data_IF_136839802318
#
_entry.id   IF_136839802318
#
_cell.length_a   1.000
_cell.length_b   1.000
_cell.length_c   1.000
_cell.angle_alpha   90.00
_cell.angle_beta   90.00
_cell.angle_gamma   90.00
#
_symmetry.space_group_name_H-M   'P 1'
#
loop_
_entity.id
_entity.type
_entity.pdbx_description
1 polymer ?
#
# COMPACT_ATOMS: atom_id res chain seq x y z
N UNK A 1 -10.99 8.73 -6.84
CA UNK A 1 -12.25 10.10 -7.28
C UNK A 1 -11.87 11.41 -6.41
N UNK A 2 -12.03 12.50 -7.62
CA UNK A 2 -11.33 13.54 -6.82
C UNK A 2 -12.12 14.17 -5.72
N UNK A 3 -13.13 13.40 -5.37
CA UNK A 3 -14.47 13.81 -4.42
C UNK A 3 -14.22 13.43 -2.76
N UNK A 4 -12.82 12.12 -3.19
CA UNK A 4 -12.68 11.68 -1.99
C UNK A 4 -11.18 12.08 -1.37
N UNK A 5 -10.63 13.33 -1.83
CA UNK A 5 -8.99 14.08 -1.67
C UNK A 5 -8.89 13.83 -0.56
N UNK A 6 -10.31 14.75 0.37
CA UNK A 6 -10.71 15.33 1.56
C UNK A 6 -10.01 13.81 2.50
N UNK A 7 -11.07 13.04 2.22
CA UNK A 7 -11.00 11.59 3.32
C UNK A 7 -9.76 10.86 3.55
N UNK A 8 -9.01 10.88 1.98
CA UNK A 8 -7.77 10.59 1.81
C UNK A 8 -6.82 10.70 2.33
N UNK A 9 -7.06 12.46 2.59
CA UNK A 9 -5.35 13.17 3.51
C UNK A 9 -6.22 12.49 4.29
N UNK A 10 -7.09 12.88 5.15
CA UNK A 10 -7.71 12.79 6.35
C UNK A 10 -7.82 11.64 7.13
N UNK A 11 -7.61 10.29 6.42
CA UNK A 11 -7.10 9.07 6.52
C UNK A 11 -5.39 8.96 6.84
N UNK A 12 -4.16 9.21 5.66
CA UNK A 12 -2.79 9.54 5.63
C UNK A 12 -2.98 10.03 6.96
N UNK A 13 -3.31 11.14 7.36
CA UNK A 13 -2.90 11.85 8.69
C UNK A 13 -3.13 10.75 9.97
N UNK A 14 -4.68 10.04 10.23
CA UNK A 14 -5.24 9.57 10.66
C UNK A 14 -4.01 8.59 11.18
N UNK A 15 -3.52 7.46 10.30
CA UNK A 15 -3.22 6.32 10.44
C UNK A 15 -1.73 6.19 9.86
N UNK A 16 -0.97 7.65 9.98
CA UNK A 16 0.36 8.07 10.02
C UNK A 16 0.94 7.91 11.44
N UNK A 17 2.37 6.93 11.23
CA UNK A 17 3.27 6.28 12.20
C UNK A 17 4.38 6.59 12.33
N UNK A 18 5.63 6.67 12.34
CA UNK A 18 6.77 5.66 12.25
C UNK A 18 6.70 4.25 12.37
N UNK A 19 5.95 3.66 12.52
CA UNK A 19 5.47 2.20 13.22
C UNK A 19 5.40 1.77 11.32
N UNK A 20 4.94 2.54 10.71
CA UNK A 20 4.04 2.24 9.02
C UNK A 20 4.72 3.37 8.10
N UNK A 21 4.83 3.87 8.42
CA UNK A 21 5.77 4.96 7.12
C UNK A 21 7.39 5.72 7.44
N UNK A 22 8.30 5.25 6.64
CA UNK A 22 9.35 6.49 6.86
C UNK A 22 8.91 8.09 6.46
N UNK A 23 7.72 8.05 6.18
CA UNK A 23 7.59 9.54 5.27
C UNK A 23 7.13 10.30 6.69
N UNK A 24 7.34 11.94 6.08
CA UNK A 24 6.99 13.21 7.36
C UNK A 24 5.52 12.82 6.86
N UNK A 25 4.74 13.39 8.25
CA UNK A 25 3.03 13.56 8.66
C UNK A 25 2.85 14.31 7.77
N UNK A 26 1.57 13.59 6.98
CA UNK A 26 1.04 14.57 5.86
C UNK A 26 0.13 16.04 6.42
N UNK A 27 1.07 17.02 5.76
CA UNK A 27 -0.33 18.28 6.01
C UNK A 27 -1.58 18.42 5.49
N UNK A 28 -2.46 18.75 6.64
CA UNK A 28 -3.86 19.10 6.28
C UNK A 28 -4.42 19.77 5.40
N UNK A 29 -3.49 21.03 4.59
CA UNK A 29 -3.41 21.58 3.91
C UNK A 29 -3.01 21.10 2.55
N UNK A 30 -2.43 20.14 2.06
CA UNK A 30 -1.93 19.28 1.23
C UNK A 30 -2.68 18.78 0.08
N UNK A 31 -3.21 19.21 -0.72
CA UNK A 31 -3.85 18.38 -1.79
C UNK A 31 -3.29 16.84 -1.65
N UNK A 32 -4.37 15.39 -1.73
CA UNK A 32 -4.18 14.29 -1.91
C UNK A 32 -3.50 13.99 -3.22
N UNK A 33 -4.55 13.86 -3.99
CA UNK A 33 -4.02 13.59 -5.46
C UNK A 33 -3.23 14.87 -5.78
N UNK A 34 -2.14 14.46 -6.40
CA UNK A 34 -0.86 14.99 -7.08
C UNK A 34 -0.19 14.23 -7.67
N UNK A 35 0.96 14.93 -8.12
CA UNK A 35 1.73 14.13 -9.21
C UNK A 35 2.52 13.20 -8.25
N UNK A 36 1.89 11.87 -9.28
CA UNK A 36 2.38 10.95 -8.48
C UNK A 36 1.28 9.50 -6.95
N UNK A 37 0.37 10.64 -7.40
CA UNK A 37 -0.56 10.31 -6.43
C UNK A 37 -2.22 10.72 -7.14
N UNK A 38 -2.30 10.11 -8.55
CA UNK A 38 -3.34 9.93 -9.05
C UNK A 38 -4.80 9.27 -8.73
N UNK A 39 -5.90 9.69 -9.18
CA UNK A 39 -7.15 8.64 -8.35
C UNK A 39 -6.86 7.44 -8.89
N UNK A 40 -6.55 6.70 -10.25
CA UNK A 40 -7.01 6.06 -10.91
C UNK A 40 -5.72 4.91 -10.26
N UNK A 41 -4.69 5.50 -9.31
CA UNK A 41 -4.17 4.54 -8.65
C UNK A 41 -4.56 3.99 -7.14
N UNK A 42 -5.44 4.49 -6.88
CA UNK A 42 -6.43 4.06 -5.84
C UNK A 42 -7.31 3.15 -6.03
N UNK A 43 -7.89 2.73 -5.07
CA UNK A 43 -8.57 1.47 -4.60
C UNK A 43 -9.44 1.65 -3.14
N UNK A 44 -10.33 2.10 -3.09
CA UNK A 44 -11.23 2.77 -1.69
C UNK A 44 -12.12 1.72 -1.01
N UNK A 45 -12.12 1.77 0.09
CA UNK A 45 -12.93 0.86 0.61
C UNK A 45 -14.28 1.77 1.36
N UNK A 46 -15.04 1.60 1.31
CA UNK A 46 -16.26 2.84 2.11
C UNK A 46 -17.49 1.72 3.07
N UNK A 47 -17.79 3.00 4.20
CA UNK A 47 -18.57 1.65 4.69
C UNK A 47 -19.71 2.87 5.24
N UNK A 48 -21.04 2.60 4.75
CA UNK A 48 -21.95 3.72 4.25
C UNK A 48 -21.85 5.19 3.83
N UNK A 49 -21.62 5.24 2.82
CA UNK A 49 -20.76 6.14 2.35
C UNK A 49 -19.61 7.09 2.17
N UNK A 50 -19.14 6.58 3.46
CA UNK A 50 -17.60 6.92 3.87
C UNK A 50 -16.45 6.36 3.69
N UNK A 51 -15.19 6.97 3.01
CA UNK A 51 -13.88 6.19 2.72
C UNK A 51 -13.23 5.80 4.15
N UNK A 52 -13.13 4.65 4.58
CA UNK A 52 -12.43 4.16 5.55
C UNK A 52 -11.34 2.99 5.34
N UNK A 53 -11.13 3.21 3.87
CA UNK A 53 -9.94 2.77 3.87
C UNK A 53 -9.04 3.09 2.11
N UNK A 54 -8.12 2.29 2.22
CA UNK A 54 -7.30 2.68 0.86
C UNK A 54 -6.67 1.86 0.76
N UNK A 55 -6.20 1.58 -0.96
CA UNK A 55 -5.03 1.03 -1.24
C UNK A 55 -4.69 1.40 -2.48
N UNK A 56 -2.83 1.82 -2.72
CA UNK A 56 -2.29 2.54 -3.89
C UNK A 56 -1.56 1.53 -4.62
N UNK A 57 -1.45 1.64 -5.72
CA UNK A 57 -1.22 0.93 -7.00
C UNK A 57 0.11 1.52 -7.62
N UNK A 58 0.90 0.80 -7.89
CA UNK A 58 2.23 2.13 -9.01
C UNK A 58 3.12 1.07 -9.51
N UNK A 59 4.10 1.68 -9.99
CA UNK A 59 5.28 0.94 -10.36
C UNK A 59 6.14 1.37 -9.83
N UNK A 60 7.06 0.34 -9.25
CA UNK A 60 8.37 0.84 -8.66
C UNK A 60 9.25 1.35 -9.66
N UNK A 61 9.42 1.28 -10.95
CA UNK A 61 10.13 1.72 -11.49
C UNK A 61 9.83 2.24 -12.67
N UNK A 62 10.03 3.34 -13.94
CA UNK A 62 9.66 3.31 -14.84
C UNK A 62 10.16 2.57 -16.35
N UNK A 63 11.19 1.97 -16.00
CA UNK A 63 11.92 1.03 -17.08
C UNK A 63 11.00 -0.34 -17.57
N UNK A 64 11.08 -0.04 -18.66
CA UNK A 64 10.09 -0.96 -19.34
C UNK A 64 10.77 -2.40 -19.15
N UNK A 65 11.77 -3.09 -18.93
CA UNK A 65 11.68 -4.03 -18.94
C UNK A 65 11.26 -4.30 -17.33
N UNK A 66 10.86 -3.70 -16.90
CA UNK A 66 10.24 -4.34 -15.50
C UNK A 66 8.69 -3.88 -15.33
N UNK A 67 7.73 -3.59 -16.37
CA UNK A 67 6.76 -3.13 -16.76
C UNK A 67 5.54 -4.05 -16.24
N UNK A 68 6.01 -5.01 -15.90
CA UNK A 68 5.38 -6.11 -15.44
C UNK A 68 4.92 -6.60 -13.93
N UNK A 69 5.87 -5.81 -13.45
CA UNK A 69 5.56 -5.60 -11.78
C UNK A 69 4.94 -3.93 -11.49
N UNK A 70 3.69 -4.45 -10.55
CA UNK A 70 3.17 -3.02 -9.77
C UNK A 70 3.49 -3.56 -8.24
N UNK A 71 3.31 -2.56 -7.32
CA UNK A 71 3.88 -2.01 -6.19
C UNK A 71 2.70 -1.60 -5.17
N UNK A 72 2.42 -2.09 -4.30
CA UNK A 72 1.60 -1.35 -3.38
C UNK A 72 2.25 -0.41 -2.88
N UNK A 73 2.02 0.98 -3.19
CA UNK A 73 2.44 1.91 -2.60
C UNK A 73 1.85 2.45 -1.40
N UNK A 74 1.08 2.40 -0.65
CA UNK A 74 0.53 2.59 0.27
C UNK A 74 -0.93 1.40 0.93
N UNK A 75 -1.52 1.48 1.90
CA UNK A 75 -2.77 0.49 2.43
C UNK A 75 -2.56 1.45 4.09
N UNK A 76 -3.71 1.64 4.19
CA UNK A 76 -4.51 2.59 5.40
C UNK A 76 -5.63 2.31 5.53
N UNK A 77 -6.03 1.93 7.06
CA UNK A 77 -7.55 1.47 6.86
C UNK A 77 -7.82 2.23 8.63
N UNK A 78 -8.61 2.85 8.42
CA UNK A 78 -9.44 3.48 9.68
C UNK A 78 -9.00 3.17 10.61
N UNK A 79 -8.48 3.18 12.21
CA UNK A 79 -8.18 2.45 12.76
C UNK A 79 -10.13 2.11 13.76
N UNK A 80 -10.85 2.83 13.66
CA UNK A 80 -12.33 2.77 13.85
C UNK A 80 -12.54 1.84 13.36
N UNK A 81 -12.02 1.26 12.05
CA UNK A 81 -13.26 0.22 11.60
C UNK A 81 -11.84 -0.95 11.12
N UNK A 82 -11.15 -0.88 12.01
CA UNK A 82 -10.01 -2.15 12.11
C UNK A 82 -10.82 -3.74 12.70
N UNK A 83 -10.05 -4.92 12.07
CA UNK A 83 -10.43 -6.22 12.60
C UNK A 83 -11.64 -6.20 12.00
N UNK A 84 -12.23 -5.54 10.45
CA UNK A 84 -13.01 -6.12 9.77
C UNK A 84 -12.81 -6.34 8.28
N UNK A 85 -11.85 -7.05 8.67
CA UNK A 85 -10.89 -7.76 7.40
C UNK A 85 -11.13 -6.49 6.13
N UNK A 86 -10.93 -5.19 6.27
CA UNK A 86 -11.03 -4.03 5.50
C UNK A 86 -9.52 -4.03 4.69
N UNK A 87 -8.39 -4.33 5.81
CA UNK A 87 -6.88 -4.25 4.99
C UNK A 87 -6.65 -5.68 4.02
N UNK A 88 -7.51 -6.72 4.45
CA UNK A 88 -7.54 -7.96 3.12
C UNK A 88 -8.37 -7.63 2.25
N UNK A 89 -9.61 -7.35 2.84
CA UNK A 89 -10.49 -7.18 1.43
C UNK A 89 -9.74 -6.21 -0.07
N UNK A 90 -8.90 -5.10 0.85
CA UNK A 90 -8.19 -4.33 -0.06
C UNK A 90 -7.00 -4.73 -0.35
N UNK A 91 -6.74 -5.63 0.19
CA UNK A 91 -5.33 -6.45 -0.52
C UNK A 91 -5.78 -7.39 -1.35
N UNK A 92 -6.75 -8.11 -1.27
CA UNK A 92 -7.03 -8.82 -2.61
C UNK A 92 -7.82 -8.38 -3.30
N UNK A 93 -7.84 -6.98 -3.35
CA UNK A 93 -9.13 -5.92 -4.60
C UNK A 93 -7.70 -5.83 -5.44
N UNK A 94 -6.16 -5.37 -4.79
CA UNK A 94 -5.42 -4.87 -5.30
C UNK A 94 -4.69 -6.15 -5.67
N UNK A 95 -4.76 -7.41 -5.34
CA UNK A 95 -4.05 -8.38 -6.20
C UNK A 95 -4.91 -9.02 -7.59
N UNK A 96 -5.67 -8.46 -7.50
CA UNK A 96 -6.51 -9.03 -8.39
C UNK A 96 -7.14 -7.56 -9.50
N UNK A 97 -6.97 -6.56 -9.38
CA UNK A 97 -6.82 -5.46 -9.97
C UNK A 97 -4.94 -5.30 -10.81
N UNK A 98 -4.14 -5.59 -10.21
CA UNK A 98 -3.00 -5.90 -10.75
C UNK A 98 -2.60 -6.98 -11.57
N UNK A 99 -3.46 -7.93 -11.24
CA UNK A 99 -3.56 -9.10 -12.18
C UNK A 99 -4.46 -8.76 -13.32
N UNK A 100 -5.35 -7.91 -13.32
CA UNK A 100 -6.36 -7.57 -14.83
C UNK A 100 -5.39 -6.63 -15.24
N UNK A 101 -4.39 -5.91 -14.92
CA UNK A 101 -3.80 -5.36 -15.53
C UNK A 101 -2.32 -5.56 -16.39
N UNK A 102 -2.42 -6.85 -16.39
CA UNK A 102 -1.36 -7.83 -16.89
C UNK A 102 -0.25 -7.88 -15.97
N UNK A 103 0.14 -7.33 -15.01
CA UNK A 103 1.03 -7.73 -14.42
C UNK A 103 1.50 -9.29 -13.96
N UNK A 104 2.33 -9.52 -13.35
CA UNK A 104 2.86 -10.87 -13.30
C UNK A 104 3.81 -10.91 -11.71
N UNK A 105 4.01 -9.48 -11.03
CA UNK A 105 4.36 -9.53 -9.96
C UNK A 105 3.73 -8.40 -9.42
N UNK A 106 3.30 -8.38 -7.84
CA UNK A 106 3.20 -7.41 -6.77
C UNK A 106 3.94 -7.60 -6.13
N UNK A 107 4.59 -6.40 -5.95
CA UNK A 107 5.35 -6.40 -4.31
C UNK A 107 5.55 -5.17 -3.45
N UNK A 108 5.66 -5.32 -2.60
CA UNK A 108 5.57 -3.90 -1.23
C UNK A 108 7.07 -3.89 -0.29
N UNK A 109 7.09 -2.92 0.59
CA UNK A 109 8.15 -2.80 1.42
C UNK A 109 6.94 -2.39 2.87
N UNK A 110 7.80 -2.82 3.77
CA UNK A 110 7.13 -2.71 4.94
C UNK A 110 8.14 -2.74 6.10
N UNK A 111 7.92 -1.96 6.99
CA UNK A 111 8.88 -1.27 7.98
C UNK A 111 8.98 -2.51 8.50
N UNK A 112 10.48 -2.96 9.15
CA UNK A 112 9.99 -4.25 10.60
C UNK A 112 9.33 -4.17 11.53
N UNK A 113 9.68 -3.08 12.19
CA UNK A 113 8.47 -3.10 13.44
C UNK A 113 6.65 -3.09 12.95
N UNK A 114 6.59 -2.68 11.86
CA UNK A 114 4.97 -3.15 11.67
C UNK A 114 5.14 -4.27 11.57
N UNK A 115 4.25 -5.29 12.70
CA UNK A 115 4.31 -6.82 12.13
C UNK A 115 2.61 -6.79 12.20
N UNK A 116 2.08 -6.39 12.37
CA UNK A 116 0.34 -6.27 12.15
C UNK A 116 0.47 -6.77 10.21
N UNK A 117 1.05 -5.26 9.58
CA UNK A 117 1.06 -5.42 8.34
C UNK A 117 1.78 -6.65 7.38
N UNK A 118 3.19 -6.71 8.13
CA UNK A 118 3.67 -8.17 7.85
C UNK A 118 2.74 -9.41 8.07
N UNK A 119 2.18 -9.26 8.96
CA UNK A 119 0.93 -10.94 9.12
C UNK A 119 -0.16 -10.67 8.53
N UNK A 120 -0.42 -9.34 8.03
CA UNK A 120 -1.79 -9.55 7.00
C UNK A 120 -0.83 -9.74 5.26
N UNK A 121 0.01 -9.21 5.29
CA UNK A 121 0.98 -9.58 3.60
C UNK A 121 0.90 -11.05 4.06
N UNK A 122 2.10 -11.46 4.92
CA UNK A 122 1.90 -13.08 4.63
C UNK A 122 0.54 -14.21 4.47
N UNK A 123 0.16 -13.81 5.63
CA UNK A 123 -1.61 -14.32 5.12
C UNK A 123 -2.54 -14.12 4.00
N UNK A 124 -1.82 -13.22 3.27
CA UNK A 124 -2.47 -12.89 2.09
C UNK A 124 -1.36 -13.88 0.62
N UNK A 125 -0.29 -13.90 0.81
CA UNK A 125 0.61 -14.89 0.12
C UNK A 125 2.16 -14.05 0.14
N UNK A 126 1.68 -12.70 0.39
CA UNK A 126 3.32 -12.30 -0.28
C UNK A 126 4.67 -13.22 0.79
N UNK A 127 5.62 -13.60 0.21
CA UNK A 127 6.80 -14.05 0.83
C UNK A 127 8.46 -12.62 1.14
N UNK A 128 8.78 -12.84 2.11
CA UNK A 128 10.27 -11.94 2.33
C UNK A 128 10.87 -11.89 1.26
N UNK A 129 11.42 -10.96 0.40
CA UNK A 129 12.32 -11.03 -0.81
C UNK A 129 13.77 -10.60 -0.25
N UNK A 130 13.30 -9.91 0.70
CA UNK A 130 14.50 -8.97 1.08
C UNK A 130 14.80 -8.00 2.44
N UNK A 131 15.26 -7.60 2.91
CA UNK A 131 15.22 -7.25 3.70
C UNK A 131 16.70 -6.19 4.30
N UNK A 132 16.26 -4.73 4.37
CA UNK A 132 17.80 -3.92 4.18
C UNK A 132 17.33 -3.24 6.00
N UNK A 133 18.77 -3.70 6.73
CA UNK A 133 18.82 -3.54 7.97
C UNK A 133 19.32 -2.32 8.29
N UNK A 134 18.62 -1.45 9.24
CA UNK A 134 18.76 -0.27 9.67
C UNK A 134 18.73 0.55 8.45
N UNK A 135 17.61 0.65 7.27
CA UNK A 135 17.51 1.23 6.60
C UNK A 135 17.50 3.30 6.53
N UNK A 136 16.40 2.89 8.17
CA UNK A 136 15.66 4.43 8.30
C UNK A 136 16.08 4.60 9.40
N UNK A 137 16.37 6.02 10.15
CA UNK A 137 16.56 5.89 11.63
C UNK A 137 15.05 6.86 11.90
N UNK A 138 14.23 6.52 12.37
CA UNK A 138 12.80 7.21 12.95
C UNK A 138 12.54 6.99 14.23
N UNK A 139 12.40 8.07 14.55
CA UNK A 139 12.75 8.34 16.52
C UNK A 139 13.92 8.35 17.00
N UNK A 140 14.67 8.42 16.55
CA UNK A 140 16.29 8.15 16.65
C UNK A 140 16.51 6.26 17.03
N UNK A 141 15.32 5.61 16.83
CA UNK A 141 15.39 4.33 16.74
C UNK A 141 16.10 3.99 14.93
N UNK A 142 17.15 3.16 14.19
CA UNK A 142 17.13 2.46 13.06
C UNK A 142 16.25 1.26 12.82
N UNK A 143 15.43 1.14 12.01
CA UNK A 143 14.41 0.03 11.65
C UNK A 143 14.58 -0.32 10.05
N UNK A 144 14.07 -1.62 10.07
CA UNK A 144 14.49 -2.30 8.82
C UNK A 144 13.78 -2.39 7.40
N UNK A 145 14.00 -2.43 6.53
CA UNK A 145 13.31 -2.02 5.24
C UNK A 145 12.76 -3.23 4.91
N UNK A 146 11.40 -4.23 4.93
CA UNK A 146 11.60 -5.69 4.33
C UNK A 146 10.96 -5.48 2.94
N UNK A 147 11.29 -6.03 2.20
CA UNK A 147 10.97 -6.29 0.77
C UNK A 147 10.01 -7.68 0.73
N UNK A 148 8.70 -7.31 0.19
CA UNK A 148 7.96 -9.00 -0.22
C UNK A 148 7.27 -8.36 -1.16
N UNK A 149 7.05 -9.43 -1.92
CA UNK A 149 6.42 -9.97 -3.05
C UNK A 149 5.65 -11.10 -3.45
N UNK A 150 4.77 -10.94 -4.30
CA UNK A 150 3.97 -12.00 -4.67
C UNK A 150 3.88 -12.25 -6.11
N UNK A 151 4.05 -13.56 -6.44
CA UNK A 151 3.97 -13.85 -7.91
C UNK A 151 2.05 -13.70 -7.98
N UNK A 152 1.72 -13.52 -9.51
CA UNK A 152 0.76 -13.10 -9.44
C UNK A 152 -0.02 -14.38 -11.17
N UNK A 153 -0.77 -15.17 -10.89
CA UNK A 153 -1.15 -15.65 -12.18
C UNK A 153 -1.23 -15.28 -13.71
N UNK A 154 -0.46 -15.74 -14.40
CA UNK A 154 -0.72 -15.38 -15.81
C UNK A 154 -2.11 -15.74 -16.38
N UNK A 155 -2.66 -14.69 -16.44
CA UNK A 155 -3.56 -14.62 -17.00
C UNK A 155 -4.25 -14.96 -18.51
N UNK A 156 -4.19 -15.83 -19.83
CA UNK A 156 -4.15 -15.98 -20.95
C UNK A 156 -3.30 -16.99 -21.42
N UNK A 157 -3.06 -17.06 -22.44
CA UNK A 157 -2.69 -18.21 -22.95
C UNK A 157 -1.13 -17.57 -23.75
N UNK A 158 -0.09 -18.01 -23.20
CA UNK A 158 1.09 -17.56 -23.66
C UNK A 158 1.97 -18.63 -24.56
#
# INVERSE_FOLDING_TARGET
>A
MVGDSAQLRDLDILTWSHQVTPAPLPSRDAAFFRLGNAPEQFLVAEVEGQVVGYVKLGRPTTLESASHVLQVQGLAVDPGHGRRGIGRALLTAAVKEASSRGARRLTLRVLGPNRAARALYESTGFVVEGVLPGEFKLGGVYVDDVLMGLALPVTGLD
#
